data_IF_108840123299
#
_entry.id   IF_108840123299
#
_cell.length_a   1.000
_cell.length_b   1.000
_cell.length_c   1.000
_cell.angle_alpha   90.00
_cell.angle_beta   90.00
_cell.angle_gamma   90.00
#
_symmetry.space_group_name_H-M   'P 1'
#
loop_
_entity.id
_entity.type
_entity.pdbx_description
1 polymer ?
#
# COMPACT_ATOMS: atom_id res chain seq x y z
N UNK A 1 3.90 -8.88 22.90
CA UNK A 1 4.70 -7.99 22.49
C UNK A 1 4.01 -7.96 21.00
N UNK A 2 4.83 -6.78 20.75
CA UNK A 2 4.27 -6.04 19.47
C UNK A 2 4.93 -7.21 18.49
N UNK A 3 3.81 -6.86 17.15
CA UNK A 3 4.08 -7.90 16.15
C UNK A 3 4.39 -7.15 15.16
N UNK A 4 5.42 -8.34 14.21
CA UNK A 4 6.04 -7.39 12.93
C UNK A 4 4.90 -6.44 12.61
N UNK A 5 3.74 -7.40 12.34
CA UNK A 5 2.78 -6.71 11.26
C UNK A 5 2.17 -5.00 11.78
N UNK A 6 2.34 -5.09 12.82
CA UNK A 6 2.37 -3.72 13.82
C UNK A 6 3.12 -2.91 13.69
N UNK A 7 4.63 -3.38 13.78
CA UNK A 7 5.59 -2.26 13.23
C UNK A 7 5.41 -2.44 12.17
N UNK A 8 5.06 -2.65 10.81
CA UNK A 8 5.02 -2.70 8.94
C UNK A 8 4.14 -1.37 9.13
N UNK A 9 2.81 -1.69 10.04
CA UNK A 9 1.69 -0.82 9.40
C UNK A 9 2.18 0.51 10.02
N UNK A 10 2.81 0.75 11.28
CA UNK A 10 3.46 2.07 11.76
C UNK A 10 4.47 2.69 11.13
N UNK A 11 5.11 1.93 10.45
CA UNK A 11 6.57 2.27 9.85
C UNK A 11 6.66 2.83 8.38
N UNK A 12 5.13 2.11 7.67
CA UNK A 12 4.73 2.31 6.43
C UNK A 12 4.72 3.68 5.85
N UNK A 13 3.86 4.56 6.47
CA UNK A 13 3.87 6.06 5.95
C UNK A 13 5.49 6.79 5.57
N UNK A 14 6.36 6.37 6.67
CA UNK A 14 7.95 6.74 6.61
C UNK A 14 8.25 6.13 5.31
N UNK A 15 7.74 4.86 4.46
CA UNK A 15 8.42 5.05 3.10
C UNK A 15 7.93 5.55 2.01
N UNK A 16 6.43 6.22 1.92
CA UNK A 16 6.11 6.89 1.23
C UNK A 16 6.71 7.96 0.98
N UNK A 17 6.53 8.46 -0.77
CA UNK A 17 6.83 10.13 -0.43
C UNK A 17 5.41 10.47 -1.64
N UNK A 18 5.60 11.87 -1.41
CA UNK A 18 4.66 12.58 -2.45
C UNK A 18 2.50 11.79 -2.38
N UNK A 19 2.65 11.33 -3.57
CA UNK A 19 1.38 10.73 -3.59
C UNK A 19 0.67 9.70 -2.78
N UNK A 20 1.66 8.80 -2.63
CA UNK A 20 1.25 7.64 -1.59
C UNK A 20 1.43 8.24 -0.53
N UNK A 21 1.75 9.27 0.55
CA UNK A 21 1.71 9.67 1.61
C UNK A 21 0.20 10.17 1.94
N UNK A 22 -0.36 11.27 0.84
CA UNK A 22 -1.57 11.65 0.54
C UNK A 22 -2.70 10.43 0.37
N UNK A 23 -2.51 9.89 -0.27
CA UNK A 23 -3.39 8.51 -0.18
C UNK A 23 -3.83 7.92 1.58
N UNK A 24 -2.35 7.37 2.00
CA UNK A 24 -2.46 7.09 3.05
C UNK A 24 -3.49 7.28 4.09
N UNK A 25 -3.26 8.57 4.10
CA UNK A 25 -4.47 9.75 5.05
C UNK A 25 -5.71 9.61 5.05
N UNK A 26 -5.80 9.33 3.57
CA UNK A 26 -7.08 8.65 3.15
C UNK A 26 -8.07 7.15 3.72
N UNK A 27 -6.78 6.32 4.76
CA UNK A 27 -7.09 4.63 4.75
C UNK A 27 -7.36 4.97 5.88
N UNK A 28 -8.30 4.27 6.18
CA UNK A 28 -8.80 3.40 7.69
C UNK A 28 -8.29 1.89 7.32
N UNK A 29 -7.28 1.13 7.55
CA UNK A 29 -6.62 0.17 6.89
C UNK A 29 -5.95 -0.13 8.42
N UNK A 30 -6.37 -1.56 9.19
CA UNK A 30 -6.02 -2.05 10.46
C UNK A 30 -4.89 -3.09 10.30
N UNK A 31 -5.38 -4.00 8.89
CA UNK A 31 -4.39 -5.25 8.64
C UNK A 31 -3.40 -4.99 7.70
N UNK A 32 -2.30 -5.63 7.75
CA UNK A 32 -1.01 -5.57 7.00
C UNK A 32 -1.38 -6.04 5.43
N UNK A 33 -2.18 -7.01 5.46
CA UNK A 33 -2.12 -7.87 4.59
C UNK A 33 -3.15 -6.58 3.22
N UNK A 34 -4.44 -6.16 4.15
CA UNK A 34 -5.19 -5.39 3.30
C UNK A 34 -4.37 -4.39 2.63
N UNK A 35 -4.03 -3.79 3.61
CA UNK A 35 -2.58 -2.50 3.01
C UNK A 35 -2.06 -2.61 2.14
N UNK A 36 -0.69 -3.97 1.96
CA UNK A 36 -0.34 -4.35 0.99
C UNK A 36 -1.20 -4.04 -0.99
N UNK A 37 -2.08 -5.05 -0.65
CA UNK A 37 -3.21 -5.37 -1.49
C UNK A 37 -3.52 -3.70 -2.31
N UNK A 38 -4.31 -2.74 -0.85
CA UNK A 38 -4.41 -1.80 -1.54
C UNK A 38 -3.39 -0.92 -2.46
N UNK A 39 -2.38 -1.12 -1.47
CA UNK A 39 -1.38 -0.59 -2.15
C UNK A 39 -0.51 -0.67 -3.66
N UNK A 40 -0.69 -2.09 -3.73
CA UNK A 40 -0.52 -2.79 -5.48
C UNK A 40 -1.37 -2.09 -6.07
N UNK A 41 -2.45 -2.15 -5.81
CA UNK A 41 -3.95 -1.86 -6.48
C UNK A 41 -3.84 -0.75 -7.51
N UNK A 42 -3.59 0.17 -6.35
CA UNK A 42 -3.74 1.85 -6.70
C UNK A 42 -2.34 2.23 -7.02
N UNK A 43 -0.89 1.50 -6.86
CA UNK A 43 -0.06 2.34 -7.28
C UNK A 43 0.87 1.52 -8.45
N UNK A 44 0.77 0.07 -8.08
CA UNK A 44 1.46 -0.88 -9.11
C UNK A 44 -0.04 -1.77 -10.28
N UNK A 45 -0.99 -1.01 -10.63
CA UNK A 45 -1.78 -1.79 -11.50
C UNK A 45 -0.90 -2.87 -12.28
N UNK A 46 -1.68 -3.99 -12.28
CA UNK A 46 -1.29 -4.86 -13.48
C UNK A 46 -1.50 -3.84 -14.77
N UNK A 47 -0.71 -3.73 -15.39
CA UNK A 47 -0.66 -3.51 -16.57
C UNK A 47 -1.79 -4.44 -17.66
N UNK A 48 -2.97 -4.41 -18.26
CA UNK A 48 -3.90 -5.19 -19.07
C UNK A 48 -2.42 -4.79 -20.60
N UNK A 49 -2.53 -5.89 -20.40
CA UNK A 49 -1.79 -6.86 -21.60
C UNK A 49 -2.17 -6.28 -22.71
N UNK A 50 -1.79 -5.18 -23.55
CA UNK A 50 -2.26 -4.60 -24.86
C UNK A 50 -1.69 -6.30 -25.43
N UNK A 51 -2.69 -6.14 -26.32
CA UNK A 51 -2.42 -7.17 -26.94
C UNK A 51 -2.00 -6.88 -28.27
N UNK A 52 -0.34 -7.02 -28.12
CA UNK A 52 0.37 -6.62 -29.30
C UNK A 52 0.19 -7.84 -30.29
N UNK A 53 -0.67 -7.23 -31.00
CA UNK A 53 -0.84 -8.15 -31.93
C UNK A 53 0.14 -7.69 -33.26
#
# INVERSE_FOLDING_TARGET
GITEEKISLRSFPFFLADKAEDWLYYLSVTMWDDMKQQFLDKFFPVPRAANIR
#
